data_IF_961708743588
#
_entry.id   IF_961708743588
#
_cell.length_a   1.000
_cell.length_b   1.000
_cell.length_c   1.000
_cell.angle_alpha   90.00
_cell.angle_beta   90.00
_cell.angle_gamma   90.00
#
_symmetry.space_group_name_H-M   'P 1'
#
loop_
_entity.id
_entity.type
_entity.pdbx_description
1 polymer ?
#
# COMPACT_ATOMS: atom_id res chain seq x y z
N UNK A 1 12.71 -4.51 5.86
CA UNK A 1 13.67 -3.43 6.15
C UNK A 1 12.79 -2.06 5.07
N UNK A 2 12.94 -1.44 5.26
CA UNK A 2 12.42 -0.06 4.54
C UNK A 2 13.15 0.28 3.82
N UNK A 3 13.79 0.66 2.43
CA UNK A 3 14.52 0.85 1.59
C UNK A 3 13.80 1.91 0.44
N UNK A 4 14.78 2.70 -0.32
CA UNK A 4 14.35 3.55 -0.94
C UNK A 4 14.06 3.17 -2.56
N UNK A 5 13.78 3.75 -3.47
CA UNK A 5 12.88 4.81 -3.34
C UNK A 5 11.64 4.26 -2.59
N UNK A 6 10.75 5.32 -1.96
CA UNK A 6 9.74 5.17 -1.06
C UNK A 6 8.68 5.35 -1.46
N UNK A 7 7.75 5.07 -1.52
CA UNK A 7 6.01 5.67 -2.10
C UNK A 7 5.18 5.65 -0.87
N UNK A 8 4.58 6.39 -1.31
CA UNK A 8 3.04 6.15 0.26
C UNK A 8 2.02 6.53 -0.97
N UNK A 9 1.52 5.54 -1.01
CA UNK A 9 -0.20 5.11 -1.67
C UNK A 9 -1.27 5.50 -0.49
N UNK A 10 -1.60 6.83 -0.78
CA UNK A 10 -2.78 7.58 -0.05
C UNK A 10 -4.26 6.67 -0.95
N UNK A 11 -5.03 6.49 0.11
CA UNK A 11 -6.17 6.28 -0.35
C UNK A 11 -7.62 6.96 -0.92
N UNK A 12 -7.02 7.30 -1.77
CA UNK A 12 -7.72 8.25 -3.40
C UNK A 12 -7.80 6.95 -4.50
N UNK A 13 -8.11 7.85 -5.54
CA UNK A 13 -8.21 6.91 -6.86
C UNK A 13 -6.39 6.42 -7.18
N UNK A 14 -6.72 5.11 -7.60
CA UNK A 14 -5.61 4.50 -7.99
C UNK A 14 -4.89 5.23 -9.24
N UNK A 15 -3.53 5.35 -9.02
CA UNK A 15 -3.03 5.66 -10.54
C UNK A 15 -3.03 5.08 -11.69
N UNK A 16 -3.57 5.67 -12.66
CA UNK A 16 -3.77 5.33 -14.25
C UNK A 16 -2.89 5.27 -15.42
N UNK A 17 -1.81 6.70 -14.56
CA UNK A 17 -1.16 7.30 -15.56
C UNK A 17 0.08 6.54 -15.53
N UNK A 18 0.64 6.26 -16.65
CA UNK A 18 2.03 5.30 -16.45
C UNK A 18 3.02 5.59 -15.63
N UNK A 19 3.22 7.28 -15.22
CA UNK A 19 4.33 7.75 -14.49
C UNK A 19 4.19 7.42 -12.92
N UNK A 20 3.08 7.53 -12.37
CA UNK A 20 2.71 7.04 -11.02
C UNK A 20 3.10 5.31 -11.08
N UNK A 21 2.36 4.49 -12.09
CA UNK A 21 2.59 3.36 -12.25
C UNK A 21 4.24 2.55 -11.86
N UNK A 22 5.07 3.17 -13.01
CA UNK A 22 5.99 3.11 -12.76
C UNK A 22 6.92 3.53 -11.70
N UNK A 23 6.32 4.50 -10.97
CA UNK A 23 6.80 4.80 -9.41
C UNK A 23 6.57 3.33 -8.33
N UNK A 24 5.73 2.82 -8.30
CA UNK A 24 5.07 1.66 -7.26
C UNK A 24 6.14 0.52 -7.76
N UNK A 25 6.35 0.23 -9.71
CA UNK A 25 7.07 -0.56 -9.45
C UNK A 25 7.88 -1.12 -9.53
N UNK A 26 8.84 0.34 -9.55
CA UNK A 26 10.34 0.64 -8.82
C UNK A 26 10.74 0.86 -7.58
N UNK A 27 9.65 0.94 -6.76
CA UNK A 27 9.55 1.08 -5.35
C UNK A 27 10.15 0.17 -4.82
N UNK A 28 11.63 0.45 -3.88
CA UNK A 28 12.33 0.15 -3.06
C UNK A 28 11.11 -0.34 -1.51
N UNK A 29 10.04 0.61 -1.24
CA UNK A 29 9.08 0.27 -0.28
C UNK A 29 7.73 1.57 -0.49
N UNK A 30 6.54 0.41 -0.36
CA UNK A 30 5.54 1.03 -0.56
C UNK A 30 4.37 1.20 0.89
N UNK A 31 4.31 2.17 1.15
CA UNK A 31 3.54 2.40 2.77
C UNK A 31 1.95 2.70 2.09
N UNK A 32 1.15 2.22 2.58
CA UNK A 32 -0.07 2.62 2.13
C UNK A 32 -0.94 3.12 3.16
N UNK A 33 -1.79 3.83 3.01
CA UNK A 33 -2.25 4.60 3.59
C UNK A 33 -4.23 3.24 3.93
N UNK A 34 -4.31 2.99 4.75
CA UNK A 34 -5.01 2.53 5.18
C UNK A 34 -6.04 1.22 4.10
N UNK A 35 -7.23 1.64 3.33
CA UNK A 35 -7.59 1.40 2.17
C UNK A 35 -6.92 1.17 0.81
N UNK A 36 -5.87 2.08 0.82
CA UNK A 36 -5.40 1.64 -0.35
C UNK A 36 -4.24 0.59 -0.42
N UNK A 37 -4.10 -0.20 0.92
CA UNK A 37 -3.40 -1.14 0.89
C UNK A 37 -4.62 -2.53 -0.54
N UNK A 38 -5.35 -2.29 -0.46
CA UNK A 38 -6.64 -3.61 -1.10
C UNK A 38 -6.61 -3.26 -2.41
N UNK A 39 -6.45 -1.57 -2.99
CA UNK A 39 -5.84 -1.59 -4.21
C UNK A 39 -4.85 -2.08 -4.55
N UNK A 40 -3.81 -2.11 -3.48
CA UNK A 40 -2.25 -2.21 -3.97
C UNK A 40 -2.48 -3.68 -4.48
N UNK A 41 -2.87 -4.53 -3.35
CA UNK A 41 -3.17 -5.75 -3.55
C UNK A 41 -3.67 -6.44 -4.34
N UNK A 42 -5.00 -5.86 -4.95
CA UNK A 42 -5.32 -6.30 -6.25
C UNK A 42 -4.89 -5.94 -7.81
N UNK A 43 -3.81 -5.08 -7.55
CA UNK A 43 -3.13 -5.28 -8.47
C UNK A 43 -1.28 -5.68 -8.65
N UNK A 44 -1.40 -6.65 -7.61
CA UNK A 44 -0.30 -7.67 -7.49
C UNK A 44 1.04 -7.34 -6.78
N UNK A 45 0.75 -5.99 -6.02
CA UNK A 45 1.91 -5.32 -5.07
C UNK A 45 2.07 -5.85 -3.91
N UNK A 46 2.76 -5.58 -3.26
CA UNK A 46 2.89 -5.85 -1.47
C UNK A 46 3.35 -5.17 -1.01
N UNK A 47 2.67 -4.38 0.37
CA UNK A 47 2.96 -3.42 0.94
C UNK A 47 4.16 -3.64 1.79
N UNK A 48 4.97 -2.83 2.29
CA UNK A 48 5.61 -2.83 3.47
C UNK A 48 4.84 -2.67 4.42
N UNK A 49 4.54 -1.04 4.79
CA UNK A 49 3.20 -0.72 5.67
C UNK A 49 1.92 -0.30 5.62
N UNK A 50 0.95 -0.51 6.45
CA UNK A 50 -0.28 -0.16 6.33
C UNK A 50 -0.70 1.17 7.63
N UNK A 51 -0.72 1.98 7.42
CA UNK A 51 -1.14 2.95 8.08
C UNK A 51 -2.37 3.59 7.97
N UNK A 52 -2.81 4.14 9.04
CA UNK A 52 -4.27 4.48 9.46
C UNK A 52 -5.37 3.99 10.61
N UNK A 53 -6.37 4.10 10.57
CA UNK A 53 -7.55 3.90 11.44
C UNK A 53 -8.05 2.48 11.06
N UNK A 54 -7.76 2.47 9.69
CA UNK A 54 -7.64 0.39 9.06
C UNK A 54 -9.16 -0.34 9.06
N UNK A 55 -10.03 1.38 9.37
CA UNK A 55 -11.64 0.77 9.03
C UNK A 55 -11.81 0.43 7.60
N UNK A 56 -10.95 1.02 6.52
CA UNK A 56 -11.53 0.61 5.31
C UNK A 56 -10.59 -0.33 4.61
N UNK A 57 -10.03 -1.10 5.29
CA UNK A 57 -9.28 -2.70 5.06
C UNK A 57 -9.88 -3.87 4.80
N UNK A 58 -9.71 -4.58 4.09
CA UNK A 58 -10.45 -6.00 4.19
C UNK A 58 -9.79 -7.05 5.17
N UNK A 59 -10.78 -7.42 5.68
CA UNK A 59 -10.41 -8.22 6.94
C UNK A 59 -9.46 -9.10 6.35
N UNK A 60 -9.33 -10.08 5.61
CA UNK A 60 -8.44 -11.28 5.42
C UNK A 60 -7.35 -10.44 5.47
N UNK A 61 -6.91 -8.83 4.53
CA UNK A 61 -6.13 -8.31 4.12
C UNK A 61 -5.21 -7.92 6.01
N UNK A 62 -6.20 -7.44 6.68
CA UNK A 62 -5.93 -7.51 7.67
C UNK A 62 -5.29 -8.52 8.44
N UNK A 63 -5.69 -9.49 8.15
CA UNK A 63 -5.24 -10.68 9.12
C UNK A 63 -3.69 -11.06 8.23
N UNK A 64 -3.65 -10.96 7.38
CA UNK A 64 -2.31 -11.19 6.19
C UNK A 64 -1.57 -10.47 6.82
N UNK A 65 -1.54 -9.15 6.82
CA UNK A 65 -0.32 -8.19 6.77
C UNK A 65 -0.35 -7.29 8.29
N UNK A 66 -0.71 -8.48 9.48
CA UNK A 66 -1.24 -7.80 10.87
C UNK A 66 -0.18 -7.20 11.72
N UNK A 67 1.21 -7.90 11.35
CA UNK A 67 2.73 -7.17 11.93
C UNK A 67 3.09 -5.51 11.19
N UNK A 68 2.39 -5.74 9.93
CA UNK A 68 2.58 -4.46 8.95
C UNK A 68 1.51 -3.22 9.32
N UNK A 69 0.58 -3.68 10.32
CA UNK A 69 -0.49 -2.43 10.10
C UNK A 69 -0.03 -1.72 11.42
N UNK A 70 -0.07 -0.43 11.49
CA UNK A 70 0.55 0.74 12.27
C UNK A 70 -1.11 1.47 12.33
N UNK A 71 -1.59 1.49 13.93
CA UNK A 71 -2.47 3.01 13.80
C UNK A 71 -1.85 3.79 14.71
#
# INVERSE_FOLDING_TARGET
MIKEPIIILANGDYPSHPIPLSKIETAGSIICCDGAANQLIKNGYEPHIIIGDLDSIDLDIQKKYQEKLYH
#
